data_IF_290008819506
#
_entry.id   IF_290008819506
#
_cell.length_a   1.000
_cell.length_b   1.000
_cell.length_c   1.000
_cell.angle_alpha   90.00
_cell.angle_beta   90.00
_cell.angle_gamma   90.00
#
_symmetry.space_group_name_H-M   'P 1'
#
loop_
_entity.id
_entity.type
_entity.pdbx_description
1 polymer ?
#
# COMPACT_ATOMS: atom_id res chain seq x y z
N UNK A 1 -6.76 -28.27 -19.79
CA UNK A 1 -7.08 -26.80 -21.29
C UNK A 1 -5.64 -26.47 -20.64
N UNK A 2 -5.21 -25.87 -21.47
CA UNK A 2 -3.50 -25.54 -21.44
C UNK A 2 -4.19 -23.75 -21.42
N UNK A 3 -3.66 -23.35 -20.64
CA UNK A 3 -3.62 -21.47 -20.54
C UNK A 3 -2.12 -21.00 -21.44
N UNK A 4 -2.59 -20.13 -21.98
CA UNK A 4 -1.14 -19.96 -23.09
C UNK A 4 -0.46 -18.20 -22.70
N UNK A 5 0.87 -18.23 -22.33
CA UNK A 5 0.85 -16.97 -21.50
C UNK A 5 2.05 -16.50 -22.82
N UNK A 6 2.16 -15.52 -23.35
CA UNK A 6 2.66 -14.97 -24.49
C UNK A 6 3.37 -13.53 -23.98
N UNK A 7 4.71 -13.95 -23.66
CA UNK A 7 5.72 -12.88 -23.54
C UNK A 7 5.91 -12.15 -24.97
N UNK A 8 5.92 -10.72 -25.04
CA UNK A 8 6.16 -9.60 -26.29
C UNK A 8 7.27 -9.22 -25.40
N UNK A 9 8.34 -8.43 -26.35
CA UNK A 9 9.00 -7.20 -25.94
C UNK A 9 8.58 -5.97 -26.74
N UNK A 10 8.54 -5.13 -26.50
CA UNK A 10 7.79 -4.17 -26.88
C UNK A 10 9.28 -3.00 -26.97
N UNK A 11 9.60 -2.70 -28.27
CA UNK A 11 10.87 -1.57 -28.72
C UNK A 11 10.43 -0.48 -27.84
N UNK A 12 12.07 -0.59 -27.32
CA UNK A 12 12.11 1.04 -26.77
C UNK A 12 12.14 2.29 -27.04
N UNK A 13 11.35 2.98 -26.12
CA UNK A 13 11.40 4.42 -26.67
C UNK A 13 11.95 4.86 -25.37
N UNK A 14 12.78 5.50 -25.99
CA UNK A 14 14.07 6.44 -24.68
C UNK A 14 13.69 7.87 -24.49
N UNK A 15 13.06 8.01 -23.53
CA UNK A 15 13.44 9.54 -22.83
C UNK A 15 15.04 10.03 -22.73
N UNK A 16 15.56 10.78 -23.23
CA UNK A 16 16.99 11.55 -22.44
C UNK A 16 16.40 12.45 -21.23
N UNK A 17 16.32 12.37 -20.20
CA UNK A 17 17.60 13.04 -19.64
C UNK A 17 17.55 12.81 -18.28
N UNK A 18 19.28 12.49 -17.79
CA UNK A 18 19.52 12.83 -16.29
C UNK A 18 19.23 11.84 -14.72
N UNK A 19 20.07 10.69 -14.98
CA UNK A 19 20.35 9.90 -13.87
C UNK A 19 20.18 10.04 -12.07
N UNK A 20 19.51 9.31 -11.81
CA UNK A 20 19.28 8.31 -11.27
C UNK A 20 18.17 6.87 -10.64
N UNK A 21 18.54 6.10 -10.46
CA UNK A 21 18.86 4.70 -11.44
C UNK A 21 17.84 3.98 -11.48
N UNK A 22 17.70 3.18 -12.98
CA UNK A 22 17.05 1.86 -13.59
C UNK A 22 15.62 2.03 -12.80
N UNK A 23 14.72 2.41 -14.08
CA UNK A 23 13.30 2.21 -14.40
C UNK A 23 13.58 0.41 -15.27
N UNK A 24 13.68 -0.30 -14.93
CA UNK A 24 12.72 -1.33 -15.84
C UNK A 24 11.61 -1.32 -16.10
N UNK A 25 11.48 -1.43 -17.32
CA UNK A 25 10.35 -1.26 -18.26
C UNK A 25 9.64 -2.13 -18.22
N UNK A 26 7.81 -2.02 -17.92
CA UNK A 26 7.09 -3.44 -17.32
C UNK A 26 6.92 -4.19 -17.69
N UNK A 27 7.17 -5.61 -17.45
CA UNK A 27 6.65 -7.07 -17.78
C UNK A 27 4.98 -6.83 -18.43
N UNK A 28 4.66 -6.52 -19.63
CA UNK A 28 2.89 -6.78 -19.94
C UNK A 28 2.77 -8.25 -20.31
N UNK A 29 1.53 -8.66 -19.10
CA UNK A 29 1.12 -10.07 -19.15
C UNK A 29 0.01 -9.83 -19.74
N UNK A 30 -0.30 -10.67 -20.67
CA UNK A 30 -1.81 -10.84 -20.98
C UNK A 30 -2.22 -12.06 -21.16
N UNK A 31 -3.32 -12.25 -20.39
CA UNK A 31 -4.21 -13.36 -19.81
C UNK A 31 -5.45 -13.50 -20.54
N UNK A 32 -5.66 -14.35 -21.12
CA UNK A 32 -6.69 -14.92 -21.65
C UNK A 32 -7.67 -16.25 -20.84
N UNK A 33 -9.25 -16.04 -20.56
CA UNK A 33 -9.60 -17.00 -20.24
C UNK A 33 -10.52 -17.30 -20.94
N UNK A 34 -11.19 -18.55 -20.97
CA UNK A 34 -12.21 -18.88 -22.02
C UNK A 34 -13.39 -19.88 -20.84
N UNK A 35 -14.28 -20.20 -21.22
CA UNK A 35 -15.54 -21.40 -20.92
C UNK A 35 -15.46 -20.84 -19.68
N UNK A 36 -16.01 -19.43 -19.06
CA UNK A 36 -16.72 -19.15 -17.63
C UNK A 36 -17.67 -20.16 -17.46
N UNK A 37 -18.35 -20.76 -17.58
CA UNK A 37 -19.78 -21.39 -17.91
C UNK A 37 -19.46 -22.45 -17.05
N UNK A 38 -18.69 -22.99 -16.91
CA UNK A 38 -18.38 -24.61 -16.64
C UNK A 38 -17.20 -24.39 -15.56
N UNK A 39 -17.11 -22.94 -15.08
CA UNK A 39 -16.81 -22.85 -13.50
C UNK A 39 -17.43 -23.28 -12.46
N UNK A 40 -17.03 -23.97 -11.92
CA UNK A 40 -17.47 -25.00 -10.52
C UNK A 40 -16.62 -24.00 -9.58
N UNK A 41 -15.67 -23.65 -9.76
CA UNK A 41 -15.25 -23.11 -8.74
C UNK A 41 -14.89 -21.73 -8.54
N UNK A 42 -15.53 -20.73 -6.90
CA UNK A 42 -15.04 -19.58 -6.47
C UNK A 42 -14.15 -19.27 -7.39
N UNK A 43 -12.75 -19.47 -7.73
CA UNK A 43 -11.74 -18.88 -8.37
C UNK A 43 -10.59 -19.86 -9.08
N UNK A 44 -9.95 -19.21 -10.07
CA UNK A 44 -9.43 -19.92 -10.80
C UNK A 44 -7.73 -19.28 -11.07
N UNK A 45 -6.65 -19.59 -10.79
CA UNK A 45 -5.36 -19.30 -10.74
C UNK A 45 -4.85 -19.24 -12.16
N UNK A 46 -3.97 -18.76 -12.69
CA UNK A 46 -2.92 -19.12 -13.73
C UNK A 46 -1.89 -20.15 -13.35
N UNK A 47 -1.11 -20.16 -14.27
CA UNK A 47 0.12 -21.07 -13.50
C UNK A 47 1.47 -20.00 -12.88
N UNK A 48 2.22 -20.23 -12.34
CA UNK A 48 3.15 -19.07 -12.03
C UNK A 48 4.23 -18.63 -12.73
N UNK A 49 3.74 -17.39 -12.90
CA UNK A 49 5.09 -16.57 -14.10
C UNK A 49 5.56 -15.61 -13.17
N UNK A 50 7.03 -15.92 -13.15
CA UNK A 50 8.29 -15.19 -12.58
C UNK A 50 8.15 -14.13 -13.38
N UNK A 51 8.43 -12.88 -12.86
CA UNK A 51 8.59 -11.47 -13.32
C UNK A 51 9.66 -10.62 -12.07
N UNK A 52 11.20 -10.65 -12.59
CA UNK A 52 12.37 -9.92 -11.80
C UNK A 52 12.41 -10.99 -11.29
N UNK A 53 12.22 -10.58 -9.23
CA UNK A 53 12.61 -11.58 -8.26
C UNK A 53 11.39 -12.44 -7.92
N UNK A 54 9.92 -11.90 -8.51
CA UNK A 54 8.62 -12.07 -7.66
C UNK A 54 8.59 -13.49 -8.44
N UNK A 55 7.38 -14.02 -7.92
CA UNK A 55 6.35 -15.43 -8.54
C UNK A 55 5.39 -14.79 -8.63
N UNK A 56 4.18 -14.54 -9.52
CA UNK A 56 2.82 -13.93 -9.58
C UNK A 56 1.92 -15.18 -9.95
N UNK A 57 1.00 -15.23 -9.64
CA UNK A 57 -0.41 -15.83 -10.25
C UNK A 57 -1.50 -14.84 -10.42
N UNK A 58 -1.82 -14.92 -11.34
CA UNK A 58 -3.60 -13.90 -11.97
C UNK A 58 -4.44 -14.62 -11.78
N UNK A 59 -5.45 -14.18 -11.20
CA UNK A 59 -6.32 -15.19 -10.49
C UNK A 59 -7.86 -14.42 -11.12
N UNK A 60 -9.35 -15.49 -11.14
CA UNK A 60 -10.79 -14.82 -11.72
C UNK A 60 -10.95 -15.49 -10.58
N UNK A 61 -12.27 -14.34 -10.19
CA UNK A 61 -12.68 -15.12 -8.87
C UNK A 61 -14.25 -14.50 -9.42
N UNK A 62 -15.36 -15.19 -9.39
CA UNK A 62 -16.65 -14.81 -9.67
C UNK A 62 -17.65 -15.48 -8.15
N UNK A 63 -18.25 -14.20 -7.68
CA UNK A 63 -18.98 -14.52 -6.70
C UNK A 63 -20.52 -14.48 -6.55
N UNK A 64 -20.47 -14.82 -7.81
CA UNK A 64 -22.04 -14.76 -8.96
C UNK A 64 -23.13 -13.84 -9.13
N UNK A 65 -22.31 -12.01 -8.92
CA UNK A 65 -22.78 -10.77 -9.29
C UNK A 65 -21.65 -10.62 -10.45
N UNK A 66 -20.52 -10.70 -9.70
CA UNK A 66 -19.25 -9.89 -9.84
C UNK A 66 -18.24 -10.74 -10.30
N UNK A 67 -17.65 -10.51 -11.51
CA UNK A 67 -16.06 -10.95 -11.85
C UNK A 67 -15.04 -9.93 -11.30
N UNK A 68 -14.16 -10.91 -10.41
CA UNK A 68 -12.69 -10.29 -9.82
C UNK A 68 -11.56 -10.34 -10.36
N UNK A 69 -11.10 -9.81 -10.69
CA UNK A 69 -9.59 -10.18 -11.11
C UNK A 69 -8.66 -9.61 -10.12
N UNK A 70 -7.97 -10.94 -10.10
CA UNK A 70 -7.32 -11.53 -8.64
C UNK A 70 -5.72 -11.81 -8.91
N UNK A 71 -5.18 -10.91 -8.14
CA UNK A 71 -3.51 -11.06 -8.22
C UNK A 71 -3.16 -11.63 -7.06
N UNK A 72 -1.82 -12.65 -7.21
CA UNK A 72 -1.36 -13.34 -6.29
C UNK A 72 0.30 -12.83 -5.98
N UNK A 73 0.97 -12.24 -5.39
CA UNK A 73 2.61 -12.50 -5.15
C UNK A 73 2.60 -13.24 -3.79
N UNK A 74 4.13 -13.90 -4.94
CA UNK A 74 4.54 -15.00 -3.98
C UNK A 74 5.85 -14.61 -4.07
N UNK A 75 6.31 -13.67 -2.79
CA UNK A 75 8.08 -13.32 -3.04
C UNK A 75 8.99 -14.43 -2.48
N UNK A 76 10.01 -14.47 -3.11
CA UNK A 76 10.99 -15.17 -2.73
C UNK A 76 11.82 -15.43 -1.25
N UNK A 77 11.90 -16.48 -0.55
CA UNK A 77 12.38 -15.76 0.71
C UNK A 77 13.38 -14.42 1.01
N UNK A 78 13.33 -13.59 2.28
CA UNK A 78 14.15 -12.73 1.98
C UNK A 78 14.34 -11.87 0.89
N UNK A 79 13.23 -11.01 1.09
CA UNK A 79 13.54 -9.89 0.17
C UNK A 79 14.21 -8.55 1.18
N UNK A 80 15.64 -8.73 1.68
CA UNK A 80 15.83 -7.71 2.40
C UNK A 80 15.67 -6.53 2.85
N UNK A 81 15.19 -5.68 1.53
CA UNK A 81 14.66 -4.42 1.42
C UNK A 81 12.89 -4.20 1.04
N UNK A 82 12.59 -3.57 1.82
CA UNK A 82 10.94 -3.07 1.32
C UNK A 82 10.94 -2.90 -0.23
N UNK A 83 9.79 -3.18 -0.86
CA UNK A 83 9.20 -2.98 -2.01
C UNK A 83 8.32 -2.41 -2.37
N UNK A 84 7.99 -1.73 -3.52
CA UNK A 84 6.33 -0.52 -3.59
C UNK A 84 6.19 -1.57 -5.32
N UNK A 85 5.35 -2.65 -5.37
CA UNK A 85 4.72 -2.70 -6.33
C UNK A 85 3.67 -1.85 -7.09
N UNK A 86 3.86 -1.24 -8.15
CA UNK A 86 2.74 -0.72 -8.72
C UNK A 86 2.03 -1.78 -9.85
N UNK A 87 0.79 -1.91 -9.45
CA UNK A 87 -0.15 -2.83 -10.72
C UNK A 87 -1.09 -2.06 -11.54
N UNK A 88 -1.13 -1.76 -12.74
CA UNK A 88 -1.95 -1.52 -13.34
C UNK A 88 -2.13 -2.34 -14.68
N UNK A 89 -3.76 -2.68 -14.41
CA UNK A 89 -4.28 -3.30 -15.57
C UNK A 89 -5.43 -2.77 -16.28
N UNK A 90 -5.70 -3.62 -17.38
CA UNK A 90 -6.37 -3.09 -18.20
C UNK A 90 -7.13 -3.80 -19.12
N UNK A 91 -8.23 -4.06 -19.11
CA UNK A 91 -8.36 -5.32 -19.68
C UNK A 91 -10.46 -5.25 -20.80
N UNK A 92 -10.37 -6.36 -21.36
CA UNK A 92 -11.36 -6.29 -22.13
C UNK A 92 -12.72 -7.52 -22.21
N UNK A 93 -13.71 -7.25 -21.55
CA UNK A 93 -14.37 -8.62 -21.46
C UNK A 93 -15.20 -8.59 -22.68
N UNK A 94 -15.67 -9.85 -23.03
CA UNK A 94 -16.40 -10.09 -24.64
C UNK A 94 -17.05 -11.13 -24.43
N UNK A 95 -18.52 -10.79 -24.50
CA UNK A 95 -19.36 -11.64 -24.72
C UNK A 95 -20.03 -12.22 -26.12
N UNK A 96 -19.66 -13.36 -25.57
CA UNK A 96 -19.95 -14.54 -26.62
C UNK A 96 -21.54 -14.37 -27.47
N UNK A 97 -21.15 -13.80 -28.63
CA UNK A 97 -22.62 -13.51 -29.24
C UNK A 97 -22.65 -12.23 -29.44
N UNK A 98 -22.15 -11.29 -29.21
CA UNK A 98 -22.29 -9.96 -28.95
C UNK A 98 -21.13 -8.84 -29.70
N UNK A 99 -20.98 -8.07 -30.17
CA UNK A 99 -19.85 -6.80 -31.11
C UNK A 99 -19.53 -6.20 -29.50
N UNK A 100 -19.58 -6.61 -28.32
CA UNK A 100 -20.08 -5.30 -27.11
C UNK A 100 -18.90 -6.33 -26.38
N UNK A 101 -17.66 -4.96 -26.29
CA UNK A 101 -16.55 -5.46 -25.02
C UNK A 101 -17.07 -4.11 -23.92
N UNK A 102 -16.78 -4.77 -23.04
CA UNK A 102 -16.12 -4.18 -21.60
C UNK A 102 -14.85 -3.79 -21.22
N UNK A 103 -14.96 -2.52 -21.17
CA UNK A 103 -13.06 -2.32 -20.82
C UNK A 103 -12.82 -1.65 -19.30
N UNK A 104 -12.15 -2.30 -19.01
CA UNK A 104 -12.00 -1.86 -17.72
C UNK A 104 -10.40 -1.12 -17.62
N UNK A 105 -10.14 -0.55 -16.67
CA UNK A 105 -8.34 -0.23 -16.09
C UNK A 105 -8.55 0.27 -14.58
N UNK A 106 -7.68 -0.40 -14.03
CA UNK A 106 -7.68 0.11 -12.65
C UNK A 106 -6.25 -0.39 -12.35
N UNK A 107 -5.64 0.84 -10.87
CA UNK A 107 -4.59 0.30 -11.01
C UNK A 107 -4.29 0.53 -9.17
N UNK A 108 -3.37 -0.28 -9.07
CA UNK A 108 -2.81 -0.77 -7.59
C UNK A 108 -1.86 -0.37 -7.01
N UNK A 109 -1.47 -0.09 -6.21
CA UNK A 109 -0.02 0.10 -5.30
C UNK A 109 0.06 -0.44 -3.75
N UNK A 110 0.93 -1.46 -3.75
CA UNK A 110 1.26 -2.18 -2.80
C UNK A 110 2.75 -2.17 -2.03
N UNK A 111 2.48 -1.28 -1.04
CA UNK A 111 4.10 -0.86 -0.51
C UNK A 111 4.09 -2.55 0.29
N UNK A 112 5.37 -2.84 0.37
CA UNK A 112 5.71 -4.23 1.44
C UNK A 112 7.04 -3.58 1.87
N UNK A 113 7.20 -3.16 3.73
CA UNK A 113 7.78 -2.86 4.05
C UNK A 113 8.79 -4.09 5.37
N UNK A 114 8.15 -5.22 5.34
CA UNK A 114 8.82 -6.35 6.19
C UNK A 114 9.64 -7.20 5.47
N UNK A 115 10.88 -7.43 5.70
CA UNK A 115 11.66 -8.62 5.43
C UNK A 115 11.37 -10.03 5.51
N UNK A 116 10.20 -9.77 6.75
CA UNK A 116 9.60 -11.07 7.12
C UNK A 116 8.28 -11.04 6.42
N UNK A 117 8.60 -12.87 5.83
CA UNK A 117 7.50 -13.23 5.44
C UNK A 117 7.08 -13.69 4.15
N UNK A 118 7.19 -15.23 3.42
CA UNK A 118 6.40 -15.86 2.48
C UNK A 118 4.86 -14.58 2.29
N UNK A 119 4.61 -13.73 2.41
CA UNK A 119 3.59 -12.74 2.67
C UNK A 119 2.87 -13.34 0.57
N UNK A 120 2.05 -13.79 0.58
CA UNK A 120 0.74 -14.36 0.02
C UNK A 120 -0.22 -13.09 -0.19
N UNK A 121 -0.05 -12.29 -1.00
CA UNK A 121 -0.80 -11.15 -1.19
C UNK A 121 -1.69 -10.89 -2.59
N UNK A 122 -2.93 -11.25 -2.04
CA UNK A 122 -4.16 -12.00 -3.25
C UNK A 122 -4.73 -10.12 -2.68
N UNK A 123 -4.70 -9.53 -4.23
CA UNK A 123 -5.41 -8.35 -4.25
C UNK A 123 -6.41 -8.04 -5.51
N UNK A 124 -7.74 -7.38 -5.41
CA UNK A 124 -8.80 -7.27 -6.50
C UNK A 124 -8.38 -6.03 -7.53
N UNK A 125 -7.95 -6.49 -8.56
CA UNK A 125 -7.88 -5.31 -9.55
C UNK A 125 -8.84 -4.69 -9.71
N UNK A 126 -10.10 -4.98 -10.13
CA UNK A 126 -11.12 -4.45 -10.78
C UNK A 126 -12.75 -5.77 -10.17
N UNK A 127 -13.54 -4.89 -10.23
CA UNK A 127 -14.56 -5.73 -10.32
C UNK A 127 -15.83 -5.68 -11.58
N UNK A 128 -16.11 -6.34 -11.92
CA UNK A 128 -17.89 -6.12 -13.01
C UNK A 128 -18.82 -6.77 -12.76
N UNK A 129 -19.90 -6.55 -13.36
CA UNK A 129 -21.11 -7.15 -12.97
C UNK A 129 -21.22 -8.40 -14.40
N UNK A 130 -21.39 -9.29 -13.54
CA UNK A 130 -21.28 -10.56 -15.06
C UNK A 130 -22.94 -10.69 -15.79
N UNK A 131 -23.14 -10.69 -17.14
CA UNK A 131 -23.94 -10.83 -17.89
C UNK A 131 -23.35 -11.52 -19.02
N UNK A 132 -23.62 -12.77 -18.45
CA UNK A 132 -24.18 -13.65 -19.39
C UNK A 132 -23.21 -14.47 -20.62
N UNK A 133 -22.48 -14.98 -20.54
CA UNK A 133 -21.83 -15.99 -21.75
C UNK A 133 -20.43 -15.68 -22.11
N UNK A 134 -19.36 -15.32 -21.56
CA UNK A 134 -17.95 -14.46 -21.63
C UNK A 134 -17.08 -14.95 -21.74
N UNK A 135 -15.87 -14.26 -22.71
CA UNK A 135 -14.91 -14.60 -22.41
C UNK A 135 -14.45 -13.50 -22.35
N UNK A 136 -13.01 -13.61 -20.92
CA UNK A 136 -12.27 -12.47 -20.70
C UNK A 136 -10.59 -12.23 -21.70
N UNK A 137 -10.30 -11.49 -21.95
CA UNK A 137 -9.44 -11.09 -22.12
C UNK A 137 -8.48 -9.80 -21.42
N UNK A 138 -7.60 -10.06 -20.55
CA UNK A 138 -7.16 -9.08 -19.99
C UNK A 138 -5.76 -8.86 -20.67
N UNK A 139 -5.43 -7.70 -19.73
CA UNK A 139 -4.03 -7.28 -20.62
C UNK A 139 -3.40 -6.68 -18.78
N UNK A 140 -2.57 -6.91 -17.94
CA UNK A 140 -1.98 -6.64 -16.82
C UNK A 140 -0.50 -5.99 -17.09
N UNK A 141 -0.45 -4.90 -16.77
CA UNK A 141 0.54 -4.31 -16.73
C UNK A 141 1.33 -4.12 -15.63
N UNK A 142 2.57 -5.00 -15.47
CA UNK A 142 3.26 -4.85 -13.89
C UNK A 142 4.49 -3.93 -14.26
N UNK A 143 4.12 -3.00 -13.84
CA UNK A 143 5.53 -2.15 -13.07
C UNK A 143 6.24 -2.18 -11.85
N UNK A 144 6.97 -3.37 -11.89
CA UNK A 144 8.17 -3.70 -10.98
C UNK A 144 9.16 -2.07 -10.44
N UNK A 145 8.86 -1.70 -9.33
CA UNK A 145 10.14 -0.36 -8.79
C UNK A 145 10.19 -1.14 -7.50
N UNK A 146 11.80 -1.34 -7.53
CA UNK A 146 12.60 -1.59 -6.61
C UNK A 146 12.86 -0.13 -5.82
N UNK A 147 11.69 0.21 -5.50
CA UNK A 147 12.12 1.19 -4.05
C UNK A 147 13.71 0.78 -3.62
N UNK A 148 14.63 1.94 -3.48
CA UNK A 148 15.70 1.36 -2.24
C UNK A 148 15.59 1.83 -1.02
N UNK A 149 14.60 1.42 -0.66
CA UNK A 149 13.96 1.76 0.78
C UNK A 149 15.50 0.88 1.85
N UNK A 150 16.36 1.43 2.27
CA UNK A 150 17.21 1.41 2.98
C UNK A 150 16.71 0.91 4.39
N UNK A 151 15.91 0.02 4.80
CA UNK A 151 16.00 -0.49 5.87
C UNK A 151 17.30 -0.42 6.65
N UNK A 152 17.21 0.13 7.93
CA UNK A 152 18.20 0.13 9.12
C UNK A 152 18.07 -1.20 9.80
N UNK A 153 18.93 -2.10 9.63
CA UNK A 153 19.15 -3.37 10.72
C UNK A 153 19.67 -2.78 11.89
N UNK A 154 18.50 -2.43 13.28
CA UNK A 154 18.96 -2.36 14.42
C UNK A 154 20.25 -3.22 15.28
N UNK A 155 19.44 -5.13 14.47
CA UNK A 155 20.56 -6.31 15.03
C UNK A 155 21.68 -5.89 14.65
N UNK A 156 22.18 -5.46 13.60
CA UNK A 156 23.59 -5.54 13.45
C UNK A 156 24.45 -3.99 13.69
N UNK A 157 25.40 -4.03 14.41
CA UNK A 157 26.00 -3.03 14.84
C UNK A 157 27.17 -2.90 13.16
N UNK A 158 27.08 -1.25 13.03
CA UNK A 158 28.02 -0.62 12.29
C UNK A 158 29.03 0.23 12.77
N UNK A 159 30.47 -0.29 12.76
CA UNK A 159 31.59 0.17 13.51
C UNK A 159 31.39 1.64 13.06
N UNK A 160 31.53 2.86 14.35
CA UNK A 160 32.36 4.36 13.97
C UNK A 160 30.90 5.00 13.93
N UNK A 161 29.60 4.51 13.77
CA UNK A 161 28.52 5.12 13.79
C UNK A 161 27.68 4.44 14.52
N UNK A 162 27.22 3.69 15.28
CA UNK A 162 27.07 3.00 16.53
C UNK A 162 27.63 3.55 17.85
N UNK A 163 27.13 4.09 18.61
CA UNK A 163 28.07 4.31 20.06
C UNK A 163 27.47 4.11 21.08
N UNK A 164 26.02 3.58 20.57
CA UNK A 164 25.17 2.91 22.20
C UNK A 164 24.79 1.49 21.74
N UNK A 165 24.44 0.62 22.84
CA UNK A 165 23.64 -1.12 22.74
C UNK A 165 22.51 -0.65 23.42
N UNK A 166 21.13 -0.98 22.71
CA UNK A 166 20.17 -1.09 23.88
C UNK A 166 19.75 -2.37 23.93
N UNK A 167 19.49 -3.03 24.56
CA UNK A 167 19.03 -4.39 25.43
C UNK A 167 17.54 -4.26 25.56
N UNK A 168 16.97 -4.88 24.95
CA UNK A 168 15.22 -5.14 25.05
C UNK A 168 15.54 -6.97 24.89
N UNK A 169 15.00 -7.61 26.78
CA UNK A 169 14.88 -8.53 26.93
C UNK A 169 16.50 -9.61 26.28
N UNK A 170 16.24 -10.52 25.46
CA UNK A 170 18.00 -10.95 25.06
C UNK A 170 18.24 -10.32 23.92
N UNK A 171 17.34 -9.50 23.09
CA UNK A 171 17.90 -8.27 21.69
C UNK A 171 18.71 -7.64 22.16
N UNK A 172 19.48 -7.25 21.26
CA UNK A 172 20.81 -6.11 21.17
C UNK A 172 20.28 -5.55 19.98
N UNK A 173 20.03 -4.61 20.04
CA UNK A 173 19.72 -2.91 19.20
C UNK A 173 21.09 -2.09 19.22
N UNK A 174 21.57 -1.70 17.96
CA UNK A 174 22.53 -0.69 18.13
C UNK A 174 21.85 0.77 17.17
N UNK A 175 22.52 1.61 17.94
CA UNK A 175 22.33 3.01 18.01
C UNK A 175 23.15 4.09 18.00
N UNK A 176 22.73 5.12 17.39
CA UNK A 176 23.28 6.61 17.67
C UNK A 176 22.96 7.16 18.74
N UNK A 177 23.72 7.68 20.25
CA UNK A 177 23.88 8.54 21.37
C UNK A 177 22.92 9.78 20.59
N UNK A 178 23.33 10.71 20.02
CA UNK A 178 23.03 12.07 19.08
C UNK A 178 21.70 12.08 18.71
N UNK A 179 21.42 11.13 17.72
CA UNK A 179 20.22 10.93 17.36
C UNK A 179 19.10 10.77 18.13
N UNK A 180 19.16 9.98 18.96
CA UNK A 180 18.82 9.25 20.24
C UNK A 180 18.18 10.40 21.07
N UNK A 181 19.14 11.09 21.61
CA UNK A 181 18.88 12.11 22.70
C UNK A 181 18.58 13.73 22.27
N UNK A 182 18.78 13.68 21.01
CA UNK A 182 18.37 15.05 20.11
C UNK A 182 16.34 14.84 19.99
N UNK A 183 15.92 13.34 19.60
CA UNK A 183 14.86 12.81 19.77
C UNK A 183 14.16 12.55 20.79
N UNK A 184 14.69 12.23 21.92
CA UNK A 184 14.06 11.86 23.61
C UNK A 184 14.67 12.54 24.47
N UNK A 185 13.72 13.14 25.42
CA UNK A 185 14.21 13.62 26.60
C UNK A 185 14.32 12.03 27.41
N UNK A 186 14.29 11.40 27.50
CA UNK A 186 14.04 10.16 28.22
C UNK A 186 15.37 9.32 27.98
N UNK A 187 15.90 9.75 26.97
CA UNK A 187 17.32 8.77 26.24
C UNK A 187 18.40 9.77 26.78
N UNK A 188 18.32 11.27 26.52
CA UNK A 188 18.69 12.14 27.22
C UNK A 188 19.15 11.88 28.67
N UNK A 189 18.27 12.03 29.52
CA UNK A 189 17.99 11.93 30.79
C UNK A 189 19.01 11.01 31.08
N UNK A 190 19.18 9.86 30.82
CA UNK A 190 19.37 8.53 30.94
C UNK A 190 20.77 8.04 30.50
N UNK A 191 21.04 9.48 29.37
CA UNK A 191 22.49 8.94 29.03
C UNK A 191 23.43 9.71 29.40
N UNK A 192 23.44 11.22 29.86
CA UNK A 192 23.57 12.15 30.29
C UNK A 192 23.58 12.65 31.58
N UNK A 193 22.33 12.17 32.05
CA UNK A 193 22.52 12.65 33.64
C UNK A 193 22.60 11.25 34.60
N UNK A 194 22.05 10.27 34.00
CA UNK A 194 22.13 9.16 34.79
C UNK A 194 23.48 8.60 34.35
N UNK A 195 24.13 8.64 33.41
CA UNK A 195 25.47 8.39 32.51
C UNK A 195 25.85 6.82 32.35
N UNK A 196 24.32 6.24 31.76
CA UNK A 196 24.39 5.17 30.95
C UNK A 196 24.26 5.36 29.80
N UNK A 197 26.23 4.94 29.80
CA UNK A 197 27.02 5.64 28.91
C UNK A 197 27.30 4.19 27.63
N UNK A 198 27.11 2.86 28.00
CA UNK A 198 27.89 1.79 26.72
C UNK A 198 26.45 1.22 26.39
N UNK A 199 25.78 0.96 27.02
CA UNK A 199 24.31 -0.54 27.81
C UNK A 199 23.22 0.00 28.37
N UNK A 200 22.26 0.35 27.47
CA UNK A 200 20.62 0.68 28.22
C UNK A 200 19.91 -0.42 28.00
N UNK A 201 19.26 -0.64 29.39
CA UNK A 201 18.47 -1.85 29.27
C UNK A 201 16.72 -1.25 29.46
N UNK A 202 15.82 -2.11 28.75
CA UNK A 202 14.65 -1.42 28.53
C UNK A 202 13.88 -2.99 28.64
N UNK A 203 13.19 -2.92 29.88
CA UNK A 203 12.07 -4.17 30.30
C UNK A 203 10.86 -4.47 29.77
N UNK A 204 10.42 -3.15 29.49
CA UNK A 204 9.10 -2.75 29.32
C UNK A 204 8.33 -2.66 27.91
N UNK A 205 9.01 -3.25 26.78
CA UNK A 205 9.13 -2.55 25.37
C UNK A 205 9.46 -3.87 24.56
N UNK A 206 8.78 -3.71 23.51
CA UNK A 206 8.43 -5.24 22.38
C UNK A 206 9.57 -4.95 21.56
N UNK A 207 10.76 -5.68 20.91
CA UNK A 207 11.65 -5.16 20.19
C UNK A 207 11.28 -4.51 18.67
N UNK A 208 10.09 -5.45 18.24
CA UNK A 208 9.89 -4.58 17.26
C UNK A 208 9.19 -3.27 17.21
N UNK A 209 8.71 -2.79 18.46
CA UNK A 209 7.90 -2.34 18.60
C UNK A 209 9.06 -0.25 18.28
N UNK A 210 9.84 -0.94 19.35
CA UNK A 210 11.16 -0.37 19.53
C UNK A 210 12.08 0.06 18.14
N UNK A 211 12.14 -1.16 17.46
CA UNK A 211 12.69 -0.77 16.08
C UNK A 211 11.67 0.63 15.66
N UNK A 212 10.94 0.40 15.56
CA UNK A 212 9.49 0.69 14.79
C UNK A 212 9.75 2.67 14.95
N UNK A 213 10.13 2.65 16.29
CA UNK A 213 10.17 3.81 17.44
C UNK A 213 11.66 4.54 16.47
N UNK A 214 12.78 3.50 16.30
CA UNK A 214 13.88 3.87 15.94
C UNK A 214 13.52 4.39 14.76
N UNK A 215 13.07 3.43 14.16
CA UNK A 215 12.68 3.63 12.31
C UNK A 215 12.69 5.46 12.06
N UNK A 216 11.16 5.84 12.77
CA UNK A 216 10.69 7.45 12.67
C UNK A 216 12.16 8.31 13.32
N UNK A 217 12.88 8.31 13.98
CA UNK A 217 14.01 9.14 13.87
C UNK A 217 15.17 9.34 12.89
N UNK A 218 15.37 8.50 11.95
CA UNK A 218 16.09 7.98 11.22
C UNK A 218 16.10 8.36 9.79
N UNK A 219 16.14 9.07 9.06
CA UNK A 219 16.58 9.92 7.70
C UNK A 219 15.73 9.21 6.74
N UNK A 220 15.47 8.02 6.72
CA UNK A 220 14.27 7.01 5.91
C UNK A 220 13.23 6.34 6.83
N UNK A 221 12.46 7.98 7.32
CA UNK A 221 11.66 7.59 8.04
C UNK A 221 10.60 6.76 7.98
N UNK A 222 10.33 5.63 8.83
CA UNK A 222 8.83 4.99 8.50
C UNK A 222 7.45 5.97 8.50
N UNK A 223 6.80 5.69 7.50
CA UNK A 223 5.83 6.10 7.78
C UNK A 223 4.38 5.44 8.40
N UNK A 224 3.56 6.90 8.74
CA UNK A 224 3.10 6.67 10.01
C UNK A 224 1.25 6.09 9.12
N UNK A 225 0.88 4.84 9.44
CA UNK A 225 -0.34 4.36 9.12
C UNK A 225 -1.38 3.89 10.26
N UNK A 226 -2.54 3.76 9.40
CA UNK A 226 -3.27 2.95 10.67
C UNK A 226 -3.17 1.71 11.50
N UNK A 227 -2.26 0.93 10.84
CA UNK A 227 -1.70 0.16 11.40
C UNK A 227 -0.66 0.00 12.36
N UNK A 228 -0.07 0.90 12.68
CA UNK A 228 1.17 1.31 13.28
C UNK A 228 1.01 2.89 14.43
N UNK A 229 -0.22 3.25 14.18
CA UNK A 229 -0.34 4.72 15.08
C UNK A 229 -0.14 4.69 16.69
N UNK A 230 -1.49 3.69 16.74
CA UNK A 230 -1.47 3.55 18.23
C UNK A 230 -0.14 3.11 18.85
N UNK A 231 0.52 2.23 18.37
CA UNK A 231 1.63 1.56 18.92
C UNK A 231 2.83 2.89 18.46
N UNK A 232 3.37 3.50 18.11
CA UNK A 232 4.03 5.13 17.50
C UNK A 232 3.64 5.76 18.51
N UNK A 233 2.31 6.07 18.77
CA UNK A 233 1.81 7.18 19.95
C UNK A 233 2.25 6.80 21.54
N UNK A 234 1.99 5.32 21.97
CA UNK A 234 2.19 4.74 22.65
C UNK A 234 4.05 5.08 22.99
N UNK A 235 4.92 4.82 22.25
CA UNK A 235 6.66 4.79 22.10
C UNK A 235 6.85 6.46 22.69
N UNK A 236 5.93 7.40 21.60
CA UNK A 236 6.34 8.71 21.93
C UNK A 236 6.16 8.77 23.37
N UNK A 237 5.25 8.63 23.83
CA UNK A 237 5.06 9.39 25.23
C UNK A 237 5.87 8.35 26.19
N UNK A 238 5.50 7.16 26.16
CA UNK A 238 7.05 5.94 26.70
C UNK A 238 8.53 6.68 26.65
N UNK A 239 9.09 7.33 26.32
CA UNK A 239 10.06 7.66 25.92
C UNK A 239 10.43 9.87 25.62
N UNK A 240 9.37 10.03 26.03
CA UNK A 240 9.38 11.67 26.20
C UNK A 240 9.88 11.71 24.76
N UNK A 241 8.97 12.13 23.50
CA UNK A 241 9.41 11.98 22.10
C UNK A 241 8.73 12.43 21.26
N UNK A 242 8.91 14.24 21.92
CA UNK A 242 7.52 15.14 21.12
C UNK A 242 7.53 15.35 19.80
N UNK A 243 9.40 15.30 19.35
CA UNK A 243 9.32 14.95 17.42
C UNK A 243 8.09 14.05 16.78
N UNK A 244 8.08 12.97 17.60
CA UNK A 244 7.34 11.52 17.35
C UNK A 244 5.77 11.90 17.32
N UNK A 245 5.53 12.09 18.73
CA UNK A 245 4.20 12.88 18.96
C UNK A 245 3.33 13.66 18.24
N UNK A 246 4.21 14.80 17.79
CA UNK A 246 3.76 15.61 16.73
C UNK A 246 3.32 15.05 15.17
N UNK A 247 4.53 14.09 14.86
CA UNK A 247 4.25 13.79 13.47
C UNK A 247 3.20 12.48 13.60
N UNK A 248 2.65 12.32 14.06
CA UNK A 248 1.61 11.28 14.82
C UNK A 248 0.35 12.09 14.99
N UNK A 249 -0.01 13.29 15.83
CA UNK A 249 -1.14 13.76 15.39
C UNK A 249 -1.13 14.35 13.59
N UNK A 250 -0.02 14.38 13.36
CA UNK A 250 0.20 15.21 11.94
C UNK A 250 -0.51 14.31 10.85
N UNK A 251 -0.27 13.03 11.17
CA UNK A 251 -0.57 12.28 9.78
C UNK A 251 -2.02 11.56 10.59
N UNK A 252 -2.53 11.51 11.65
CA UNK A 252 -3.53 11.31 12.10
C UNK A 252 -4.79 12.09 11.80
N UNK A 253 -4.18 13.57 11.44
CA UNK A 253 -5.59 14.52 11.11
C UNK A 253 -5.45 13.84 9.76
N UNK A 254 -4.26 13.99 8.55
CA UNK A 254 -4.23 13.78 6.96
C UNK A 254 -5.19 12.75 6.86
N UNK A 255 -4.80 11.61 7.77
CA UNK A 255 -5.50 9.99 7.57
C UNK A 255 -7.18 9.81 7.96
N UNK A 256 -7.95 11.08 8.71
CA UNK A 256 -9.03 11.22 9.13
C UNK A 256 -9.39 12.22 7.64
N UNK A 257 -8.85 13.52 7.24
CA UNK A 257 -9.48 14.09 6.15
C UNK A 257 -9.51 12.99 4.75
N UNK A 258 -8.89 12.22 4.69
CA UNK A 258 -8.54 11.14 3.47
C UNK A 258 -9.95 10.12 3.91
N UNK A 259 -10.01 9.79 5.01
CA UNK A 259 -11.03 8.76 5.02
C UNK A 259 -12.37 9.49 5.17
N UNK A 260 -12.88 10.79 5.20
CA UNK A 260 -13.89 12.22 4.77
C UNK A 260 -13.90 12.22 3.64
N UNK A 261 -13.09 12.11 3.04
CA UNK A 261 -12.99 12.85 0.96
C UNK A 261 -13.12 11.67 1.03
N UNK A 262 -12.84 10.10 1.12
CA UNK A 262 -13.46 8.94 0.36
C UNK A 262 -14.93 8.71 1.12
N UNK A 263 -15.25 8.62 2.31
CA UNK A 263 -16.38 8.66 2.07
C UNK A 263 -17.48 9.49 1.59
N UNK A 264 -17.24 11.23 1.52
CA UNK A 264 -17.54 11.80 0.86
C UNK A 264 -17.96 11.69 -0.66
N UNK A 265 -17.01 11.30 -1.28
CA UNK A 265 -16.79 11.26 -3.06
C UNK A 265 -18.07 9.71 -2.71
N UNK A 266 -18.06 8.66 -2.20
CA UNK A 266 -19.02 7.47 -1.97
C UNK A 266 -20.49 8.02 -2.14
N UNK A 267 -20.39 9.14 -1.20
CA UNK A 267 -21.62 9.37 -1.15
C UNK A 267 -22.30 10.26 -1.99
N UNK A 268 -21.37 11.19 -2.50
CA UNK A 268 -21.56 12.23 -3.95
C UNK A 268 -21.69 11.06 -5.10
N UNK A 269 -21.07 10.18 -4.87
CA UNK A 269 -21.32 8.95 -6.57
C UNK A 269 -22.72 8.46 -6.55
N UNK A 270 -22.58 7.90 -5.06
CA UNK A 270 -24.28 7.59 -5.01
C UNK A 270 -25.50 7.83 -5.41
N UNK A 271 -25.21 9.73 -5.54
CA UNK A 271 -26.41 10.09 -6.22
C UNK A 271 -27.02 9.84 -7.60
N UNK A 272 -27.93 9.04 -7.31
CA UNK A 272 -28.11 9.04 -8.92
C UNK A 272 -29.37 9.76 -9.80
N UNK A 273 -29.49 10.84 -9.26
CA UNK A 273 -30.57 11.72 -9.92
C UNK A 273 -30.88 13.13 -8.84
N UNK A 274 -31.99 13.78 -9.45
CA UNK A 274 -32.00 15.30 -8.81
C UNK A 274 -32.55 15.79 -7.96
N UNK A 275 -33.61 14.79 -7.50
CA UNK A 275 -34.74 14.24 -6.23
C UNK A 275 -33.53 13.95 -5.16
N UNK A 276 -32.93 12.73 -5.22
CA UNK A 276 -31.76 12.50 -4.11
C UNK A 276 -31.17 13.91 -3.60
N UNK A 277 -30.41 14.74 -4.51
CA UNK A 277 -29.64 15.58 -4.39
C UNK A 277 -30.34 17.14 -3.98
N UNK A 278 -31.60 17.47 -4.44
CA UNK A 278 -32.50 17.98 -3.61
C UNK A 278 -33.09 17.61 -1.93
N UNK A 279 -33.43 16.35 -1.63
CA UNK A 279 -33.31 16.07 -0.52
C UNK A 279 -32.34 16.07 0.08
N UNK A 280 -30.95 15.88 0.03
CA UNK A 280 -29.71 16.24 0.76
C UNK A 280 -29.37 18.15 0.56
N UNK A 281 -30.04 19.45 -0.06
CA UNK A 281 -30.12 20.51 -0.44
C UNK A 281 -30.83 20.76 0.47
N UNK A 282 -31.83 20.51 0.91
CA UNK A 282 -33.53 20.77 1.51
C UNK A 282 -32.79 20.50 3.15
N UNK A 283 -31.68 19.73 3.63
CA UNK A 283 -31.55 19.36 5.06
C UNK A 283 -30.57 20.61 5.22
N UNK A 284 -31.17 20.93 6.69
CA UNK A 284 -30.69 21.91 7.67
C UNK A 284 -28.96 21.66 7.74
N UNK A 285 -28.55 20.52 7.62
CA UNK A 285 -27.48 19.98 8.04
C UNK A 285 -26.17 19.93 6.84
N UNK A 286 -26.81 20.07 5.75
CA UNK A 286 -26.18 20.34 4.30
C UNK A 286 -25.36 21.95 4.40
N UNK A 287 -26.00 22.84 5.07
CA UNK A 287 -25.18 24.33 5.67
C UNK A 287 -24.33 23.88 5.97
N UNK A 288 -24.12 23.33 6.95
CA UNK A 288 -23.35 23.10 8.07
C UNK A 288 -22.45 22.29 7.77
N UNK A 289 -21.93 21.51 6.36
CA UNK A 289 -20.84 21.00 5.49
C UNK A 289 -19.95 22.39 5.13
N UNK A 290 -18.90 21.60 5.23
CA UNK A 290 -17.56 22.60 4.98
C UNK A 290 -17.85 23.07 3.40
N UNK A 291 -17.92 24.48 2.67
CA UNK A 291 -17.85 24.95 1.21
C UNK A 291 -17.06 24.06 0.08
N UNK A 292 -16.41 22.98 0.34
CA UNK A 292 -15.61 22.53 -0.46
C UNK A 292 -16.67 21.42 -0.60
N UNK A 293 -16.80 20.66 0.53
CA UNK A 293 -18.35 19.41 0.40
C UNK A 293 -19.37 19.87 -0.37
N UNK A 294 -19.76 21.25 0.11
CA UNK A 294 -21.45 21.74 -0.64
C UNK A 294 -21.07 22.17 -2.09
N UNK A 295 -19.65 22.53 -2.67
CA UNK A 295 -19.73 22.64 -3.97
C UNK A 295 -19.60 21.75 -5.00
N UNK A 296 -19.31 20.27 -4.32
CA UNK A 296 -19.16 18.98 -5.31
C UNK A 296 -20.45 18.50 -5.00
N UNK A 297 -21.18 18.57 -4.16
CA UNK A 297 -22.80 18.64 -4.45
C UNK A 297 -23.38 19.32 -5.73
N UNK A 298 -23.16 20.20 -5.44
CA UNK A 298 -23.65 21.34 -6.24
C UNK A 298 -23.45 20.91 -7.91
N UNK A 299 -22.21 20.89 -7.85
CA UNK A 299 -21.48 20.04 -9.16
C UNK A 299 -22.39 19.03 -9.49
N UNK A 300 -22.17 18.55 -8.93
CA UNK A 300 -23.00 16.98 -9.33
C UNK A 300 -23.72 16.94 -9.59
N UNK A 301 -25.35 17.88 -8.85
CA UNK A 301 -26.79 18.62 -9.93
C UNK A 301 -26.58 19.15 -10.75
N UNK A 302 -26.00 20.17 -11.21
CA UNK A 302 -25.52 21.36 -12.77
C UNK A 302 -25.11 19.92 -13.70
N UNK A 303 -24.48 18.38 -13.21
CA UNK A 303 -24.28 17.26 -14.47
C UNK A 303 -26.07 16.59 -14.61
N UNK A 304 -27.08 16.64 -13.70
CA UNK A 304 -28.28 16.80 -14.16
C UNK A 304 -29.34 17.45 -15.01
N UNK A 305 -28.83 18.73 -14.73
CA UNK A 305 -29.78 19.69 -16.12
C UNK A 305 -29.11 19.96 -17.27
#
# INVERSE_FOLDING_TARGET
MSNTVVKEEEDEIQPQFQENPIIRTGDVLRLKFEDLKNWDVDQKWSDEIRIGQFVWKLGLECDGKELNLLTQIISPGSVGNGWLINLSGSGKIHFKGTHEASCFSGAFQKKCLSPENQAIFTSIVHSSEVKSEECVEDTLIIVENQLDVVFYDFSRRVPKFHDIVINIGNDKIYFNKGQLCASSKFFYDKIFIENETEEINLDSVLTNDFCSFLATLCPTPLEITDGNYEQLVKMAEMFDAPTLHRKCETSWNMLKKYEYNSLMQNCISSLKNTADIKKLTDNEKFMKLEENTQLQVLRKLLKFL
#
